data_IF_394947816929
#
_entry.id   IF_394947816929
#
_cell.length_a   1.000
_cell.length_b   1.000
_cell.length_c   1.000
_cell.angle_alpha   90.00
_cell.angle_beta   90.00
_cell.angle_gamma   90.00
#
_symmetry.space_group_name_H-M   'P 1'
#
loop_
_entity.id
_entity.type
_entity.pdbx_description
1 polymer ?
#
# COMPACT_ATOMS: atom_id res chain seq x y z
N UNK A 1 33.24 -43.40 -44.95
CA UNK A 1 31.18 -43.91 -45.02
C UNK A 1 30.87 -43.46 -43.44
N UNK A 2 30.08 -42.93 -43.92
CA UNK A 2 28.92 -42.84 -42.80
C UNK A 2 28.28 -41.49 -42.29
N UNK A 3 27.78 -40.79 -43.19
CA UNK A 3 27.10 -39.17 -42.37
C UNK A 3 25.92 -39.33 -41.40
N UNK A 4 25.95 -38.12 -40.72
CA UNK A 4 25.42 -37.25 -40.29
C UNK A 4 23.77 -38.03 -39.15
N UNK A 5 23.97 -37.30 -37.71
CA UNK A 5 22.46 -36.69 -37.60
C UNK A 5 22.68 -35.79 -36.48
N UNK A 6 22.04 -34.87 -36.37
CA UNK A 6 22.06 -34.27 -34.86
C UNK A 6 21.27 -34.52 -33.59
N UNK A 7 21.25 -34.17 -32.31
CA UNK A 7 20.80 -33.94 -31.45
C UNK A 7 20.65 -32.89 -30.03
N UNK A 8 20.69 -31.87 -30.61
CA UNK A 8 20.40 -30.36 -29.43
C UNK A 8 19.60 -31.10 -28.54
N UNK A 9 19.66 -31.25 -27.09
CA UNK A 9 18.92 -31.31 -26.29
C UNK A 9 19.42 -32.28 -24.80
N UNK A 10 19.74 -30.94 -23.93
CA UNK A 10 19.47 -31.36 -22.92
C UNK A 10 20.42 -30.16 -21.74
N UNK A 11 19.89 -28.96 -21.98
CA UNK A 11 19.27 -27.83 -21.15
C UNK A 11 17.96 -28.62 -20.23
N UNK A 12 18.46 -29.29 -18.88
CA UNK A 12 17.85 -29.50 -18.27
C UNK A 12 18.27 -29.77 -16.88
N UNK A 13 18.69 -28.90 -16.22
CA UNK A 13 18.87 -28.38 -15.31
C UNK A 13 18.21 -27.02 -14.27
N UNK A 14 17.49 -26.60 -15.27
CA UNK A 14 17.24 -25.02 -15.10
C UNK A 14 15.19 -24.73 -14.93
N UNK A 15 14.49 -26.05 -15.23
CA UNK A 15 13.73 -26.07 -15.51
C UNK A 15 13.33 -26.86 -13.83
N UNK A 16 12.93 -25.67 -12.91
CA UNK A 16 12.16 -26.31 -11.65
C UNK A 16 12.57 -25.40 -10.64
N UNK A 17 12.06 -24.13 -10.92
CA UNK A 17 11.56 -23.19 -10.17
C UNK A 17 10.72 -22.10 -10.88
N UNK A 18 9.51 -22.42 -11.43
CA UNK A 18 8.55 -21.70 -12.50
C UNK A 18 7.38 -21.15 -11.08
N UNK A 19 7.33 -19.81 -10.95
CA UNK A 19 6.22 -19.27 -10.28
C UNK A 19 6.44 -18.34 -11.44
N UNK A 20 5.47 -17.87 -12.28
CA UNK A 20 6.09 -16.88 -13.20
C UNK A 20 6.33 -15.34 -12.88
N UNK A 21 6.95 -14.43 -12.80
CA UNK A 21 7.47 -13.48 -12.27
C UNK A 21 6.19 -12.02 -13.46
N UNK A 22 5.48 -12.55 -14.16
CA UNK A 22 5.21 -11.38 -14.83
C UNK A 22 3.45 -11.25 -14.51
N UNK A 23 3.41 -11.02 -12.96
CA UNK A 23 1.55 -10.54 -12.93
C UNK A 23 2.14 -9.26 -11.39
N UNK A 24 3.33 -8.78 -11.19
CA UNK A 24 3.22 -7.92 -10.38
C UNK A 24 4.14 -6.83 -10.26
N UNK A 25 3.46 -5.81 -10.63
CA UNK A 25 4.06 -4.34 -11.54
C UNK A 25 4.67 -3.52 -10.88
N UNK A 26 4.89 -3.69 -9.53
CA UNK A 26 5.50 -3.56 -8.04
C UNK A 26 7.17 -3.46 -8.42
N UNK A 27 7.71 -5.55 -9.00
CA UNK A 27 9.14 -5.56 -9.35
C UNK A 27 10.03 -4.73 -9.98
N UNK A 28 9.33 -3.71 -10.98
CA UNK A 28 9.80 -3.24 -11.67
C UNK A 28 10.47 -1.71 -11.19
N UNK A 29 10.07 -1.60 -9.63
CA UNK A 29 9.70 -0.16 -9.16
C UNK A 29 11.16 0.22 -8.66
N UNK A 30 11.57 1.33 -8.57
CA UNK A 30 12.93 1.87 -8.25
C UNK A 30 13.12 2.91 -7.50
N UNK A 31 13.57 2.83 -5.74
CA UNK A 31 13.66 4.13 -5.14
C UNK A 31 14.95 4.90 -5.30
N UNK A 32 14.98 6.16 -4.77
CA UNK A 32 15.91 7.01 -4.94
C UNK A 32 16.76 6.91 -3.35
N UNK A 33 17.59 7.02 -3.20
CA UNK A 33 18.49 7.03 -2.20
C UNK A 33 18.77 8.58 -1.59
N UNK A 34 19.49 8.40 -0.62
CA UNK A 34 19.43 9.70 0.63
C UNK A 34 20.20 10.61 -0.43
N UNK A 35 20.97 9.81 -1.13
CA UNK A 35 21.74 10.53 -2.37
C UNK A 35 20.74 11.29 -3.23
N UNK A 36 19.81 12.63 -3.54
CA UNK A 36 18.55 12.58 -4.77
C UNK A 36 19.07 12.04 -5.77
N UNK A 37 20.19 11.82 -6.03
CA UNK A 37 20.15 11.22 -7.60
C UNK A 37 20.81 9.51 -7.88
N UNK A 38 20.92 8.78 -6.91
CA UNK A 38 20.89 7.66 -7.26
C UNK A 38 19.68 6.75 -6.99
N UNK A 39 19.46 5.76 -8.35
CA UNK A 39 18.17 4.89 -8.13
C UNK A 39 18.50 3.51 -7.70
N UNK A 40 17.95 2.87 -6.49
CA UNK A 40 17.90 1.82 -5.89
C UNK A 40 17.03 0.82 -6.35
N UNK A 41 17.15 -0.74 -6.51
CA UNK A 41 16.16 -1.74 -7.22
C UNK A 41 15.28 -1.99 -5.85
N UNK A 42 14.09 -2.80 -5.80
CA UNK A 42 13.69 -3.53 -5.10
C UNK A 42 14.32 -4.49 -3.81
N UNK A 43 15.42 -5.06 -4.80
CA UNK A 43 16.69 -6.12 -4.01
C UNK A 43 17.55 -4.97 -3.19
N UNK A 44 18.06 -3.62 -3.46
CA UNK A 44 18.50 -2.97 -2.62
C UNK A 44 17.92 -2.46 -1.63
N UNK A 45 16.28 -2.11 -1.78
CA UNK A 45 15.92 -1.68 -0.82
C UNK A 45 15.34 -2.57 0.25
N UNK A 46 15.77 -3.97 -0.22
CA UNK A 46 15.51 -5.16 1.26
C UNK A 46 16.79 -5.13 1.69
N UNK A 47 17.94 -4.50 1.04
CA UNK A 47 19.61 -4.68 1.63
C UNK A 47 19.51 -3.79 2.41
N UNK A 48 18.64 -2.44 2.21
CA UNK A 48 18.44 -0.92 3.10
C UNK A 48 17.70 -1.78 4.60
N UNK A 49 16.84 -2.04 3.70
CA UNK A 49 15.97 -2.73 5.36
C UNK A 49 16.15 -3.68 6.49
N UNK A 50 16.97 -4.56 5.82
CA UNK A 50 18.38 -5.61 6.37
C UNK A 50 19.76 -4.65 7.29
N UNK A 51 20.03 -3.75 6.66
CA UNK A 51 21.12 -2.96 7.55
C UNK A 51 20.57 -1.66 7.20
N UNK A 52 19.99 -1.05 7.69
CA UNK A 52 19.15 0.35 7.34
C UNK A 52 20.49 1.28 7.85
N UNK A 53 21.10 2.50 7.75
CA UNK A 53 22.15 3.23 7.82
C UNK A 53 21.82 3.94 8.92
N UNK A 54 22.90 3.58 10.27
CA UNK A 54 22.56 4.11 11.49
C UNK A 54 23.01 5.41 11.97
N UNK A 55 22.17 6.36 12.36
CA UNK A 55 22.01 7.42 13.39
C UNK A 55 20.57 7.82 13.75
N UNK A 56 19.43 7.03 14.24
CA UNK A 56 18.74 6.72 14.57
C UNK A 56 18.32 6.87 16.15
N UNK A 57 17.64 7.86 16.71
CA UNK A 57 17.34 8.07 18.19
C UNK A 57 16.12 6.66 18.30
N UNK A 58 16.97 5.57 19.23
CA UNK A 58 16.30 4.60 19.70
C UNK A 58 14.80 4.68 20.40
N UNK A 59 14.61 5.97 20.76
CA UNK A 59 13.08 6.02 21.36
C UNK A 59 12.55 6.73 20.51
N UNK A 60 12.82 7.29 19.46
CA UNK A 60 12.10 7.47 18.01
C UNK A 60 11.80 6.17 17.72
N UNK A 61 12.94 5.64 17.30
CA UNK A 61 12.18 4.29 16.33
C UNK A 61 11.53 4.04 16.93
N UNK A 62 11.47 3.21 18.17
CA UNK A 62 10.51 2.11 19.38
C UNK A 62 9.26 2.92 19.22
N UNK A 63 9.07 4.31 18.93
CA UNK A 63 7.48 4.84 18.81
C UNK A 63 7.10 4.13 17.45
N UNK A 64 7.98 4.49 16.74
CA UNK A 64 7.84 4.11 15.03
C UNK A 64 6.97 2.87 15.29
N UNK A 65 8.16 2.05 15.45
CA UNK A 65 7.89 0.43 15.02
C UNK A 65 6.38 -0.14 16.06
N UNK A 66 6.38 0.45 17.25
CA UNK A 66 5.01 0.52 18.39
C UNK A 66 3.57 1.02 17.76
N UNK A 67 3.91 1.97 17.14
CA UNK A 67 2.93 2.84 16.12
C UNK A 67 2.70 1.51 15.16
N UNK A 68 3.56 1.27 13.94
CA UNK A 68 3.23 0.58 12.92
C UNK A 68 2.84 -0.95 13.65
N UNK A 69 3.59 -1.73 14.41
CA UNK A 69 3.40 -2.88 14.88
C UNK A 69 1.86 -3.27 15.07
N UNK A 70 1.52 -2.05 16.62
CA UNK A 70 0.55 -1.62 17.56
C UNK A 70 -1.19 -1.95 16.26
N UNK A 71 -0.64 -1.01 15.78
CA UNK A 71 -1.73 -0.52 14.56
C UNK A 71 -2.18 -2.18 13.91
N UNK A 72 -0.93 -2.78 13.21
CA UNK A 72 -0.95 -4.16 12.36
C UNK A 72 -1.43 -5.40 13.52
N UNK A 73 -1.58 -5.19 15.03
CA UNK A 73 -1.89 -6.30 16.17
C UNK A 73 -3.18 -6.10 16.57
N UNK A 74 -3.64 -4.37 16.50
CA UNK A 74 -4.85 -4.09 16.47
C UNK A 74 -5.97 -5.05 15.23
N UNK A 75 -5.68 -4.56 14.08
CA UNK A 75 -6.39 -5.23 12.94
C UNK A 75 -6.22 -6.66 13.27
N UNK A 76 -5.47 -7.47 13.18
CA UNK A 76 -5.15 -9.12 13.41
C UNK A 76 -6.29 -9.60 14.82
N UNK A 77 -5.96 -8.69 15.78
CA UNK A 77 -7.11 -8.81 17.06
C UNK A 77 -8.64 -8.82 16.60
N UNK A 78 -8.69 -7.44 16.11
CA UNK A 78 -9.96 -6.80 15.54
C UNK A 78 -11.23 -7.98 14.33
N UNK A 79 -9.97 -8.21 13.20
CA UNK A 79 -10.04 -9.21 12.41
C UNK A 79 -11.13 -10.31 12.81
N UNK A 80 -10.40 -10.79 13.71
CA UNK A 80 -11.35 -12.42 14.02
C UNK A 80 -12.79 -12.26 14.48
N UNK A 81 -12.98 -10.53 15.22
CA UNK A 81 -14.68 -10.78 15.68
C UNK A 81 -15.34 -9.48 14.77
N UNK A 82 -14.92 -9.30 13.96
CA UNK A 82 -15.67 -8.19 12.76
C UNK A 82 -16.73 -8.92 12.69
N UNK A 83 -18.05 -8.05 12.67
CA UNK A 83 -19.44 -8.24 12.46
C UNK A 83 -20.42 -8.86 13.28
N UNK A 84 -19.79 -9.00 14.18
CA UNK A 84 -20.10 -10.07 15.90
C UNK A 84 -20.60 -9.18 16.92
N UNK A 85 -21.85 -8.99 17.25
CA UNK A 85 -22.38 -8.30 18.25
C UNK A 85 -21.77 -7.91 19.31
N UNK A 86 -21.88 -6.94 20.58
CA UNK A 86 -20.96 -6.78 21.38
C UNK A 86 -21.07 -8.08 22.42
N UNK A 87 -22.41 -8.36 22.88
CA UNK A 87 -23.01 -9.70 23.32
C UNK A 87 -22.03 -10.95 23.10
N UNK A 88 -21.39 -11.22 21.81
CA UNK A 88 -20.76 -12.15 21.78
C UNK A 88 -19.62 -12.37 22.16
N UNK A 89 -18.97 -10.98 22.06
CA UNK A 89 -17.66 -10.66 22.61
C UNK A 89 -17.48 -10.77 24.20
N UNK A 90 -18.36 -10.97 24.80
CA UNK A 90 -18.70 -10.96 26.38
C UNK A 90 -18.91 -12.66 26.81
N UNK A 91 -18.92 -13.61 25.63
CA UNK A 91 -18.79 -15.22 25.75
C UNK A 91 -17.77 -15.41 25.26
N UNK A 92 -16.77 -14.95 24.46
CA UNK A 92 -15.62 -14.39 23.68
C UNK A 92 -14.79 -13.72 23.53
N UNK A 93 -14.31 -13.78 24.67
CA UNK A 93 -13.24 -12.42 24.74
C UNK A 93 -11.86 -12.59 23.88
N UNK A 94 -11.53 -11.46 23.21
CA UNK A 94 -10.28 -11.37 22.26
C UNK A 94 -9.38 -11.27 22.73
N UNK A 95 -8.30 -12.27 23.90
CA UNK A 95 -7.38 -12.35 24.29
C UNK A 95 -6.01 -13.00 23.76
N UNK A 96 -6.07 -13.75 22.53
CA UNK A 96 -5.12 -14.00 21.40
C UNK A 96 -5.04 -13.86 20.26
N UNK A 97 -3.96 -14.06 19.27
CA UNK A 97 -4.37 -13.83 17.87
C UNK A 97 -4.43 -15.27 17.17
N UNK A 98 -5.60 -15.70 17.48
CA UNK A 98 -6.74 -16.67 17.14
C UNK A 98 -6.88 -16.90 15.51
N UNK A 99 -7.01 -15.83 14.79
CA UNK A 99 -7.34 -15.84 13.97
C UNK A 99 -8.79 -16.57 13.41
N UNK A 100 -9.50 -16.71 12.25
CA UNK A 100 -10.55 -17.13 11.89
C UNK A 100 -11.83 -16.45 11.51
N UNK A 101 -12.42 -15.72 12.18
CA UNK A 101 -13.47 -14.65 11.78
C UNK A 101 -14.68 -15.04 10.42
N UNK A 102 -14.79 -13.93 10.08
CA UNK A 102 -15.73 -13.69 8.40
C UNK A 102 -15.00 -14.09 7.92
N UNK A 103 -14.12 -14.17 7.45
CA UNK A 103 -12.67 -14.51 6.53
C UNK A 103 -11.98 -15.55 6.63
N UNK A 104 -11.81 -16.22 7.85
CA UNK A 104 -11.08 -17.99 7.93
C UNK A 104 -9.96 -16.96 7.89
N UNK A 105 -8.96 -16.33 8.66
CA UNK A 105 -7.73 -16.07 8.43
C UNK A 105 -6.86 -16.35 9.09
N UNK A 106 -5.50 -16.86 9.10
CA UNK A 106 -4.76 -17.68 10.13
C UNK A 106 -4.45 -16.93 10.91
N UNK A 107 -3.60 -17.17 11.84
CA UNK A 107 -2.93 -16.58 13.41
C UNK A 107 -2.17 -15.65 12.67
N UNK A 108 -2.64 -14.38 13.44
CA UNK A 108 -1.60 -13.02 12.71
C UNK A 108 -1.79 -12.51 11.24
N UNK A 109 -3.14 -13.08 10.69
CA UNK A 109 -3.02 -12.62 9.30
C UNK A 109 -3.73 -10.77 9.63
N UNK A 110 -3.56 -10.17 8.88
CA UNK A 110 -4.17 -8.73 9.39
C UNK A 110 -4.95 -8.63 7.65
N UNK A 111 -5.98 -7.06 8.24
CA UNK A 111 -6.88 -6.90 6.98
C UNK A 111 -6.46 -6.06 5.76
N UNK A 112 -7.66 -4.65 5.56
CA UNK A 112 -7.27 -4.00 4.84
C UNK A 112 -6.84 -2.66 5.73
N UNK A 113 -6.96 -2.51 6.65
CA UNK A 113 -6.04 -1.55 7.42
C UNK A 113 -4.85 -1.66 7.50
N UNK A 114 -4.34 -2.55 7.45
CA UNK A 114 -2.39 -2.82 7.90
C UNK A 114 -2.31 -3.08 6.22
N UNK A 115 -2.99 -3.69 5.15
CA UNK A 115 -2.29 -3.91 4.34
C UNK A 115 -2.70 -2.31 2.99
N UNK A 116 -3.38 -1.61 3.53
CA UNK A 116 -3.14 -0.24 2.95
C UNK A 116 -1.95 0.61 4.24
N UNK A 117 -2.26 0.59 4.66
CA UNK A 117 -1.43 1.12 5.72
C UNK A 117 0.23 1.11 4.97
N UNK A 118 0.46 -0.08 5.01
CA UNK A 118 1.38 -0.66 4.32
C UNK A 118 2.26 0.01 3.03
N UNK A 119 1.02 0.35 2.24
CA UNK A 119 0.50 0.80 0.75
C UNK A 119 1.28 2.00 0.82
N UNK A 120 1.03 2.75 1.93
CA UNK A 120 1.10 4.38 1.92
C UNK A 120 2.36 4.81 2.67
N UNK A 121 3.00 3.61 3.61
CA UNK A 121 3.78 3.93 3.97
C UNK A 121 5.23 3.44 3.04
N UNK A 122 4.88 2.51 2.37
CA UNK A 122 5.66 1.83 0.92
C UNK A 122 6.09 3.37 -0.01
N UNK A 123 4.79 4.22 -0.32
CA UNK A 123 4.87 5.25 -1.31
C UNK A 123 6.01 6.30 -0.89
N UNK A 124 5.44 6.54 0.87
CA UNK A 124 6.32 7.74 1.57
C UNK A 124 7.94 7.72 1.30
N UNK A 125 8.02 6.36 1.69
CA UNK A 125 9.47 5.54 1.83
C UNK A 125 10.37 5.69 0.59
N UNK A 126 9.66 5.10 -0.56
CA UNK A 126 9.81 5.34 -2.05
C UNK A 126 10.30 6.48 -2.58
N UNK A 127 9.03 7.38 -2.66
CA UNK A 127 9.01 8.83 -3.06
C UNK A 127 10.01 10.06 -2.29
N UNK A 128 10.14 9.22 -0.74
CA UNK A 128 10.41 10.18 0.28
C UNK A 128 9.51 11.69 0.38
N UNK A 129 8.67 11.14 0.25
CA UNK A 129 7.99 12.60 0.03
C UNK A 129 6.21 12.03 -0.23
N UNK A 130 5.03 12.38 0.18
CA UNK A 130 4.22 12.69 0.05
C UNK A 130 3.19 12.56 -1.45
N UNK A 131 2.88 11.26 -2.30
CA UNK A 131 2.78 11.57 -3.30
C UNK A 131 1.30 11.17 -3.55
N UNK A 132 0.46 11.75 -3.81
CA UNK A 132 -1.43 11.21 -3.66
C UNK A 132 -1.65 9.91 -4.69
N UNK A 133 -0.91 10.59 -5.84
CA UNK A 133 -1.71 9.78 -7.12
C UNK A 133 -0.26 8.08 -7.10
N UNK A 134 0.65 8.22 -6.18
CA UNK A 134 1.51 6.88 -6.08
C UNK A 134 0.39 6.23 -5.13
N UNK A 135 0.29 6.69 -3.96
CA UNK A 135 -1.00 6.18 -3.19
C UNK A 135 -2.11 5.10 -3.38
N UNK A 136 -2.75 6.07 -4.73
CA UNK A 136 -3.94 5.64 -4.96
C UNK A 136 -3.64 4.44 -6.04
N UNK A 137 -2.15 4.53 -6.63
CA UNK A 137 -1.07 3.13 -7.53
C UNK A 137 -1.52 2.09 -6.47
N UNK A 138 -0.63 2.55 -5.11
CA UNK A 138 -0.57 0.62 -4.86
C UNK A 138 -1.68 0.23 -4.12
N UNK A 139 -3.00 1.19 -3.64
CA UNK A 139 -3.87 0.96 -3.21
C UNK A 139 -4.50 0.33 -4.29
N UNK A 140 -4.58 0.79 -5.40
CA UNK A 140 -4.94 -0.20 -6.92
C UNK A 140 -3.78 -1.22 -6.94
N UNK A 141 -3.00 -1.55 -6.75
CA UNK A 141 -1.76 -3.20 -6.55
C UNK A 141 -2.38 -3.72 -5.43
N UNK A 142 -2.90 -3.17 -4.39
CA UNK A 142 -3.21 -4.15 -3.12
C UNK A 142 -4.71 -4.69 -4.02
N UNK A 143 -5.46 -4.48 -4.38
CA UNK A 143 -6.81 -4.37 -5.17
C UNK A 143 -6.96 -5.27 -6.00
N UNK A 144 -6.41 -5.34 -6.70
CA UNK A 144 -6.00 -5.98 -8.15
C UNK A 144 -4.84 -7.52 -8.43
N UNK A 145 -3.74 -6.78 -7.37
CA UNK A 145 -2.82 -8.16 -7.28
C UNK A 145 -2.73 -8.59 -5.69
N UNK A 146 -2.74 -8.10 -4.62
CA UNK A 146 -2.33 -8.65 -3.31
C UNK A 146 -1.51 -7.98 -3.23
N UNK A 147 -0.52 -7.13 -3.51
CA UNK A 147 -0.02 -6.12 -3.03
C UNK A 147 0.36 -5.66 -1.33
N UNK A 148 0.69 -5.81 -0.39
CA UNK A 148 1.20 -5.92 0.72
C UNK A 148 0.08 -6.62 1.53
N UNK A 149 -1.09 -7.36 0.79
CA UNK A 149 -1.87 -7.96 1.75
C UNK A 149 -1.23 -9.42 2.53
N UNK A 150 -1.82 -10.11 3.38
CA UNK A 150 -1.44 -10.57 4.53
C UNK A 150 -1.36 -12.07 4.11
N UNK A 151 -2.73 -11.96 3.28
CA UNK A 151 -3.13 -13.99 2.64
C UNK A 151 -2.82 -13.67 0.72
N UNK A 152 -2.14 -12.68 0.46
CA UNK A 152 -2.14 -12.72 -1.12
C UNK A 152 -3.08 -12.35 -1.59
N UNK A 153 -3.98 -12.22 -1.59
CA UNK A 153 -5.28 -11.10 -2.49
C UNK A 153 -5.07 -10.32 -1.32
N UNK A 154 -6.37 -9.28 -2.28
CA UNK A 154 -6.82 -8.30 -1.78
C UNK A 154 -8.78 -8.79 -1.35
N UNK A 155 -8.93 -8.41 -0.16
CA UNK A 155 -10.20 -8.97 0.77
C UNK A 155 -10.45 -7.86 1.85
N UNK A 156 -11.82 -8.14 2.08
CA UNK A 156 -12.03 -6.86 3.08
C UNK A 156 -12.44 -5.77 2.51
N UNK A 157 -11.98 -5.02 1.48
CA UNK A 157 -12.13 -4.03 0.81
C UNK A 157 -13.68 -3.01 1.14
N UNK A 158 -13.26 -2.28 2.10
CA UNK A 158 -14.72 -1.53 1.85
C UNK A 158 -15.46 -0.57 0.77
N UNK A 159 -16.21 -0.66 0.70
CA UNK A 159 -17.33 0.06 -0.60
C UNK A 159 -16.70 1.45 -1.24
N UNK A 160 -16.35 2.23 -0.24
CA UNK A 160 -15.91 3.76 -0.53
C UNK A 160 -14.32 3.60 -1.02
N UNK A 161 -13.73 2.58 -0.32
CA UNK A 161 -12.49 2.62 -0.93
C UNK A 161 -12.42 1.94 -2.25
N UNK A 162 -13.28 0.87 -2.46
CA UNK A 162 -13.22 0.26 -3.54
C UNK A 162 -13.88 1.10 -4.87
N UNK A 163 -14.50 2.07 -4.87
CA UNK A 163 -15.08 3.01 -5.49
C UNK A 163 -14.65 4.18 -5.95
N UNK A 164 -13.67 4.31 -5.12
CA UNK A 164 -12.57 5.63 -5.24
C UNK A 164 -11.45 4.83 -6.09
N UNK A 165 -11.21 3.67 -5.99
CA UNK A 165 -10.13 3.07 -6.72
C UNK A 165 -10.76 2.31 -8.18
N UNK A 166 -12.14 2.25 -8.50
CA UNK A 166 -12.74 2.31 -9.59
C UNK A 166 -12.39 3.49 -10.48
N UNK A 167 -12.89 4.67 -10.22
CA UNK A 167 -12.87 5.71 -10.58
C UNK A 167 -11.28 6.29 -10.82
N UNK A 168 -10.93 6.06 -10.01
CA UNK A 168 -8.93 6.29 -10.48
C UNK A 168 -8.92 5.74 -11.69
N UNK A 169 -9.18 4.42 -11.79
CA UNK A 169 -8.54 3.55 -12.45
C UNK A 169 -9.55 3.93 -14.07
N UNK A 170 -10.62 4.63 -13.49
CA UNK A 170 -11.36 5.02 -14.90
C UNK A 170 -10.89 6.45 -15.33
N UNK A 171 -10.26 7.19 -14.34
CA UNK A 171 -9.26 8.39 -14.76
C UNK A 171 -8.13 8.17 -15.30
N UNK A 172 -7.28 6.82 -15.09
CA UNK A 172 -6.56 6.72 -15.40
C UNK A 172 -6.50 6.34 -16.96
N UNK A 173 -7.54 5.64 -17.23
CA UNK A 173 -7.57 5.46 -18.73
C UNK A 173 -7.90 6.38 -19.57
N UNK A 174 -9.09 7.47 -19.54
CA UNK A 174 -8.87 9.08 -19.68
C UNK A 174 -7.89 9.94 -19.73
N UNK A 175 -7.39 9.86 -19.03
CA UNK A 175 -5.86 10.39 -18.78
C UNK A 175 -4.95 10.15 -19.85
N UNK A 176 -4.53 8.47 -20.04
CA UNK A 176 -3.58 7.90 -21.02
C UNK A 176 -3.93 8.15 -22.42
N UNK A 177 -5.39 8.15 -23.11
CA UNK A 177 -6.19 8.53 -24.15
C UNK A 177 -5.50 10.39 -24.27
N UNK A 178 -6.05 11.22 -23.50
CA UNK A 178 -5.63 12.50 -24.12
C UNK A 178 -4.21 12.76 -23.59
N UNK A 179 -3.03 11.96 -23.19
CA UNK A 179 -1.64 12.50 -23.49
C UNK A 179 -1.22 11.31 -24.02
N UNK A 180 -1.85 10.61 -24.92
CA UNK A 180 -1.29 9.21 -25.92
C UNK A 180 0.05 8.98 -25.04
N UNK A 181 -0.41 8.45 -23.59
CA UNK A 181 0.33 7.49 -22.71
C UNK A 181 0.16 6.21 -22.61
N UNK A 182 0.96 5.40 -23.00
CA UNK A 182 0.46 3.65 -22.42
C UNK A 182 -0.02 3.65 -21.45
N UNK A 183 -1.12 3.01 -21.35
CA UNK A 183 -2.02 2.56 -19.91
C UNK A 183 -0.59 1.97 -18.92
N UNK A 184 0.33 0.76 -19.17
CA UNK A 184 0.92 0.17 -18.41
C UNK A 184 2.16 1.06 -18.20
N UNK A 185 2.35 2.05 -18.33
CA UNK A 185 3.19 2.87 -17.56
C UNK A 185 2.74 4.46 -16.83
N UNK A 186 1.05 4.32 -16.94
CA UNK A 186 0.80 4.96 -15.78
C UNK A 186 0.94 4.98 -14.36
N UNK A 187 1.28 3.57 -14.05
CA UNK A 187 1.35 3.55 -12.53
C UNK A 187 2.77 4.18 -12.07
N UNK A 188 3.66 4.40 -13.27
CA UNK A 188 4.84 4.54 -12.86
C UNK A 188 5.38 6.08 -13.33
N UNK A 189 4.19 7.21 -13.32
CA UNK A 189 3.97 8.23 -13.64
C UNK A 189 4.70 9.14 -12.59
N UNK A 190 5.82 10.08 -13.10
CA UNK A 190 6.33 10.92 -12.34
C UNK A 190 6.70 12.26 -12.64
N UNK A 191 6.23 12.25 -14.13
CA UNK A 191 6.27 14.03 -14.41
C UNK A 191 5.58 14.97 -13.16
N UNK A 192 5.96 15.85 -13.13
CA UNK A 192 5.46 16.72 -12.10
C UNK A 192 4.21 17.24 -12.93
N UNK A 193 4.45 17.87 -14.04
CA UNK A 193 3.29 18.80 -15.05
C UNK A 193 2.55 17.97 -15.35
N UNK A 194 2.59 16.57 -15.63
CA UNK A 194 1.23 15.51 -15.89
C UNK A 194 0.90 15.13 -14.17
N UNK A 195 1.46 14.89 -13.30
CA UNK A 195 0.62 14.63 -11.60
C UNK A 195 0.02 15.84 -11.73
N UNK A 196 0.28 16.87 -11.47
CA UNK A 196 -0.61 18.11 -11.68
C UNK A 196 -2.16 18.07 -12.14
N UNK A 197 -1.71 17.71 -13.56
CA UNK A 197 -3.02 17.84 -14.49
C UNK A 197 -4.21 16.99 -13.94
N UNK A 198 -3.62 15.31 -12.73
CA UNK A 198 -4.65 14.22 -12.79
C UNK A 198 -4.96 14.29 -11.62
N UNK A 199 -6.60 14.47 -11.24
CA UNK A 199 -7.53 14.70 -10.38
C UNK A 199 -7.50 13.69 -9.69
N UNK A 200 -6.67 13.36 -8.28
CA UNK A 200 -6.50 12.66 -7.60
C UNK A 200 -7.57 12.31 -6.29
N UNK A 201 -8.71 13.46 -6.48
CA UNK A 201 -9.99 13.13 -5.46
C UNK A 201 -10.75 12.27 -6.56
N UNK A 202 -11.19 11.12 -5.95
CA UNK A 202 -11.33 9.82 -6.56
C UNK A 202 -13.06 9.10 -5.78
N UNK A 203 -13.16 10.16 -4.62
CA UNK A 203 -14.29 9.59 -4.01
C UNK A 203 -15.20 10.86 -4.27
N UNK A 204 -16.47 10.33 -4.09
CA UNK A 204 -17.75 10.88 -3.63
C UNK A 204 -17.98 11.66 -2.59
N UNK A 205 -18.56 13.01 -2.73
CA UNK A 205 -18.85 13.92 -0.89
C UNK A 205 -19.70 12.85 -0.28
N UNK A 206 -19.39 13.55 0.87
CA UNK A 206 -20.21 12.91 2.18
C UNK A 206 -19.79 11.78 2.73
N UNK A 207 -18.68 11.33 1.99
CA UNK A 207 -18.35 9.55 2.36
C UNK A 207 -17.60 9.13 3.65
N UNK A 208 -18.32 9.48 4.65
CA UNK A 208 -17.67 9.43 6.32
C UNK A 208 -16.97 7.75 6.88
N UNK A 209 -16.54 7.43 6.32
CA UNK A 209 -16.42 6.07 6.57
C UNK A 209 -14.95 5.87 7.33
N UNK A 210 -14.66 4.84 8.28
CA UNK A 210 -13.18 4.67 8.56
C UNK A 210 -12.16 4.40 7.93
N UNK A 211 -12.19 3.88 6.50
CA UNK A 211 -11.33 3.71 5.55
C UNK A 211 -10.48 4.49 5.30
N UNK A 212 -10.46 6.04 5.42
CA UNK A 212 -9.23 6.98 5.78
C UNK A 212 -8.44 6.53 7.09
N UNK A 213 -8.96 7.16 8.23
CA UNK A 213 -8.45 6.83 9.71
C UNK A 213 -7.56 5.68 10.08
N UNK A 214 -8.11 4.49 9.51
CA UNK A 214 -7.41 3.03 10.04
C UNK A 214 -6.38 2.60 9.29
N UNK A 215 -5.54 3.50 8.24
CA UNK A 215 -4.83 2.81 7.80
C UNK A 215 -3.55 4.52 7.71
N UNK A 216 -3.72 5.55 8.71
CA UNK A 216 -3.43 6.54 8.67
C UNK A 216 -1.65 6.90 9.36
N UNK A 217 -1.07 5.96 9.91
CA UNK A 217 0.03 5.99 10.96
C UNK A 217 1.04 6.54 10.22
N UNK A 218 1.24 6.01 8.69
CA UNK A 218 2.60 6.32 8.10
C UNK A 218 2.99 7.64 8.05
N UNK A 219 1.64 8.34 7.57
CA UNK A 219 1.87 9.77 7.30
C UNK A 219 2.49 10.63 8.61
N UNK A 220 1.85 10.88 9.71
CA UNK A 220 2.38 11.09 10.88
C UNK A 220 3.74 11.09 11.33
N UNK A 221 3.98 9.31 11.26
CA UNK A 221 5.38 9.09 11.44
C UNK A 221 6.16 9.26 10.35
N UNK A 222 5.84 9.47 9.31
CA UNK A 222 6.74 10.31 8.19
C UNK A 222 7.66 11.31 8.61
N UNK A 223 6.38 12.03 8.95
CA UNK A 223 6.58 13.52 8.80
C UNK A 223 6.81 14.07 10.51
N UNK A 224 7.10 13.31 11.30
CA UNK A 224 7.16 13.55 12.82
C UNK A 224 8.04 14.83 12.93
N UNK A 225 8.95 15.31 12.27
CA UNK A 225 9.36 16.38 12.41
C UNK A 225 8.86 17.76 11.80
N UNK A 226 7.95 17.34 11.06
CA UNK A 226 7.41 18.53 10.65
C UNK A 226 5.62 18.18 11.19
N UNK A 227 4.81 18.42 12.26
CA UNK A 227 3.74 19.00 12.68
C UNK A 227 2.85 19.48 11.82
N UNK A 228 3.02 20.22 11.34
CA UNK A 228 1.86 20.86 9.95
C UNK A 228 1.64 20.00 8.88
N UNK A 229 3.00 19.95 8.23
CA UNK A 229 3.20 19.02 6.84
C UNK A 229 2.23 17.60 7.17
N UNK A 230 2.60 17.06 8.75
CA UNK A 230 2.31 15.75 9.53
C UNK A 230 0.61 15.53 9.07
N UNK A 231 -0.36 17.40 9.79
CA UNK A 231 -1.42 17.19 9.78
C UNK A 231 -2.04 17.17 8.09
N UNK A 232 -1.65 18.02 7.28
CA UNK A 232 -2.06 18.47 5.96
C UNK A 232 -1.91 17.45 5.32
N UNK A 233 -0.97 16.51 5.02
CA UNK A 233 -1.04 14.75 4.64
C UNK A 233 -1.69 14.02 4.98
N UNK A 234 -1.92 13.89 6.30
CA UNK A 234 -2.69 12.99 6.67
C UNK A 234 -4.30 13.46 6.47
N UNK A 235 -4.79 14.64 5.89
CA UNK A 235 -5.80 15.00 5.70
C UNK A 235 -6.12 14.75 4.35
N UNK A 236 -4.86 15.09 3.62
CA UNK A 236 -4.98 14.91 2.07
C UNK A 236 -5.29 13.42 1.88
N UNK A 237 -4.14 12.46 2.50
CA UNK A 237 -4.08 11.06 2.20
C UNK A 237 -5.60 10.70 2.34
N UNK A 238 -6.46 11.23 3.45
CA UNK A 238 -8.08 10.43 3.47
C UNK A 238 -8.90 10.76 2.34
N UNK A 239 -8.82 12.04 2.05
CA UNK A 239 -9.80 12.77 1.09
C UNK A 239 -9.76 11.85 -0.26
N UNK A 240 -8.56 11.53 -0.52
CA UNK A 240 -8.51 10.84 -2.14
C UNK A 240 -9.19 9.63 -1.76
N UNK A 241 -10.16 9.10 -0.98
CA UNK A 241 -11.02 8.10 -0.81
C UNK A 241 -12.31 8.21 -0.04
N UNK A 242 -11.82 8.96 0.45
CA UNK A 242 -13.29 9.07 1.50
C UNK A 242 -13.16 10.84 1.13
N UNK A 243 -13.63 11.63 0.78
CA UNK A 243 -14.82 12.90 0.50
C UNK A 243 -15.58 13.71 1.44
N UNK A 244 -15.52 13.45 2.99
CA UNK A 244 -16.18 13.83 4.28
C UNK A 244 -14.98 14.94 4.82
N UNK A 245 -15.53 15.64 5.40
CA UNK A 245 -14.61 16.24 6.44
C UNK A 245 -14.41 15.57 7.96
N UNK A 246 -15.45 14.70 7.87
CA UNK A 246 -15.71 13.80 8.92
C UNK A 246 -13.93 12.91 9.22
N UNK A 247 -13.92 12.18 7.82
CA UNK A 247 -12.87 11.03 7.32
C UNK A 247 -11.96 11.80 7.34
N UNK A 248 -11.69 12.98 6.71
CA UNK A 248 -10.53 13.40 6.47
C UNK A 248 -9.82 14.52 7.68
N UNK A 249 -9.00 14.57 8.30
CA UNK A 249 -8.63 15.65 9.35
C UNK A 249 -8.28 17.31 9.13
N UNK A 250 -9.29 17.86 8.06
CA UNK A 250 -9.33 18.34 7.55
C UNK A 250 -10.37 19.24 7.86
N UNK A 251 -10.50 19.74 9.25
CA UNK A 251 -10.98 20.81 10.24
C UNK A 251 -10.58 21.78 10.44
N UNK A 252 -11.18 22.48 9.35
CA UNK A 252 -11.23 24.16 9.64
C UNK A 252 -9.89 24.84 10.58
N UNK A 253 -8.52 25.16 9.54
CA UNK A 253 -7.78 25.98 9.99
C UNK A 253 -7.36 27.13 8.58
N UNK A 254 -8.23 27.51 8.43
CA UNK A 254 -8.84 28.71 7.83
C UNK A 254 -9.66 29.59 8.17
#
# INVERSE_FOLDING_TARGET
MGQETNASGTQSSMRRLLVQPQKKPWLNCLYHSNDKESIMTPEDLQTVMKNPPVNVDDAILDRVQGSMVGMALGDALGGHVEFRPRQYLLQHPVRDLVGGGTWGLKKGQFTDDTSMALCLASSLVIHRDFIPYDQLVRYKWWHKYGYMSSTGQCFDIGTATRQSLCEFERRQRKFADTHQIRLEHLDHLSDPHLLDQFNVYCSEDGVAGNGALMRLAPVPLFFHKDPVQAVEFSGLSGVITHGDPKASILQEYT
#
